data_IF_645436687175
#
_entry.id   IF_645436687175
#
_cell.length_a   1.000
_cell.length_b   1.000
_cell.length_c   1.000
_cell.angle_alpha   90.00
_cell.angle_beta   90.00
_cell.angle_gamma   90.00
#
_symmetry.space_group_name_H-M   'P 1'
#
loop_
_entity.id
_entity.type
_entity.pdbx_description
1 polymer ?
#
# COMPACT_ATOMS: atom_id res chain seq x y z
N UNK A 1 12.65 45.97 55.19
CA UNK A 1 11.24 45.41 54.91
C UNK A 1 10.70 45.92 52.92
N UNK A 2 12.38 46.50 52.21
CA UNK A 2 11.59 46.98 50.70
C UNK A 2 13.09 45.83 50.41
N UNK A 3 13.45 44.74 50.37
CA UNK A 3 14.39 44.03 49.28
C UNK A 3 13.58 43.02 48.62
N UNK A 4 12.30 42.27 48.73
CA UNK A 4 12.03 41.49 48.41
C UNK A 4 10.90 41.59 47.58
N UNK A 5 10.36 43.26 47.33
CA UNK A 5 9.66 43.11 46.34
C UNK A 5 10.25 43.73 44.82
N UNK A 6 11.44 43.78 44.67
CA UNK A 6 12.52 43.46 43.51
C UNK A 6 12.95 42.92 43.10
N UNK A 7 12.81 41.31 43.87
CA UNK A 7 13.22 40.37 42.94
C UNK A 7 12.15 39.78 42.30
N UNK A 8 10.94 39.68 42.66
CA UNK A 8 9.62 39.03 42.00
C UNK A 8 9.12 39.54 40.94
N UNK A 9 9.89 40.62 40.37
CA UNK A 9 9.21 41.21 38.80
C UNK A 9 10.22 41.44 37.68
N UNK A 10 11.67 40.56 38.37
CA UNK A 10 12.58 40.44 37.29
C UNK A 10 12.29 38.99 37.20
N UNK A 11 11.37 37.76 37.68
CA UNK A 11 11.10 36.49 37.16
C UNK A 11 9.76 36.18 36.03
N UNK A 12 9.45 37.43 35.91
CA UNK A 12 8.05 37.59 35.06
C UNK A 12 8.48 37.85 33.84
N UNK A 13 9.57 38.60 33.48
CA UNK A 13 10.04 39.37 32.21
C UNK A 13 10.74 38.39 31.26
N UNK A 14 11.66 37.10 31.69
CA UNK A 14 12.54 36.30 30.99
C UNK A 14 11.09 35.19 30.51
N UNK A 15 10.27 34.93 31.16
CA UNK A 15 9.67 34.13 30.36
C UNK A 15 8.66 33.79 29.13
N UNK A 16 8.68 35.25 28.41
CA UNK A 16 8.02 35.45 27.17
C UNK A 16 8.74 36.04 25.78
N UNK A 17 9.93 35.40 25.81
CA UNK A 17 11.14 35.47 24.83
C UNK A 17 11.70 34.04 24.11
N UNK A 18 10.91 32.93 24.02
CA UNK A 18 11.01 32.14 23.06
C UNK A 18 9.13 31.56 22.30
N UNK A 19 9.41 32.80 21.62
CA UNK A 19 8.62 32.76 20.29
C UNK A 19 9.61 32.41 19.44
N UNK A 20 10.09 31.13 19.33
CA UNK A 20 10.61 30.46 18.27
C UNK A 20 9.95 31.23 16.79
N UNK A 21 10.07 32.37 16.30
CA UNK A 21 9.90 32.30 15.42
C UNK A 21 9.47 31.48 14.31
N UNK A 22 8.64 30.67 13.95
CA UNK A 22 8.60 29.70 12.71
C UNK A 22 8.00 30.47 11.91
N UNK A 23 9.50 30.59 11.31
CA UNK A 23 9.30 31.29 9.66
C UNK A 23 7.65 30.96 9.15
N UNK A 24 6.52 31.38 9.01
CA UNK A 24 5.59 31.05 8.09
C UNK A 24 6.02 30.59 6.77
N UNK A 25 6.77 29.42 6.40
CA UNK A 25 6.47 29.42 5.52
C UNK A 25 5.31 29.54 4.67
N UNK A 26 5.02 30.75 3.89
CA UNK A 26 3.63 30.36 3.08
C UNK A 26 4.12 29.43 1.64
N UNK A 27 2.70 28.42 1.92
CA UNK A 27 2.63 27.22 0.76
C UNK A 27 2.79 28.25 -0.66
N UNK A 28 3.77 27.94 -1.49
CA UNK A 28 3.86 28.52 -2.77
C UNK A 28 2.78 27.92 -3.89
N UNK A 29 2.32 28.66 -4.89
CA UNK A 29 1.97 28.13 -5.87
C UNK A 29 2.00 26.53 -6.35
N UNK A 30 3.66 27.04 -6.52
CA UNK A 30 4.41 25.56 -7.07
C UNK A 30 4.12 24.36 -6.08
N UNK A 31 3.98 24.64 -5.27
CA UNK A 31 3.42 23.62 -4.61
C UNK A 31 2.24 22.72 -4.42
N UNK A 32 1.29 23.37 -4.63
CA UNK A 32 -0.32 23.28 -5.48
C UNK A 32 -0.10 22.36 -6.76
N UNK A 33 0.94 23.21 -7.61
CA UNK A 33 1.14 22.51 -8.84
C UNK A 33 1.37 21.25 -9.00
N UNK A 34 2.33 20.96 -8.04
CA UNK A 34 3.62 19.76 -8.03
C UNK A 34 2.15 18.43 -7.52
N UNK A 35 1.61 18.78 -6.48
CA UNK A 35 0.84 17.83 -5.69
C UNK A 35 -0.37 17.70 -6.72
N UNK A 36 -0.94 18.41 -7.15
CA UNK A 36 -1.80 18.35 -8.45
C UNK A 36 -1.20 17.63 -9.51
N UNK A 37 0.14 17.45 -10.14
CA UNK A 37 0.64 16.98 -10.98
C UNK A 37 0.90 15.48 -10.40
N UNK A 38 0.75 15.10 -8.94
CA UNK A 38 1.42 14.10 -8.51
C UNK A 38 -0.22 12.97 -8.33
N UNK A 39 -1.11 13.88 -8.94
CA UNK A 39 -2.54 12.94 -8.77
C UNK A 39 -2.89 11.87 -10.31
N UNK A 40 -2.07 12.49 -11.34
CA UNK A 40 -2.03 11.39 -12.46
C UNK A 40 -0.41 10.95 -12.31
N UNK A 41 -0.21 9.56 -13.39
CA UNK A 41 0.58 8.94 -13.19
C UNK A 41 2.08 9.43 -13.81
N UNK A 42 1.61 10.38 -14.63
CA UNK A 42 2.72 10.90 -15.77
C UNK A 42 3.36 12.02 -14.63
N UNK A 43 2.79 12.81 -13.73
CA UNK A 43 3.69 13.57 -13.17
C UNK A 43 4.17 12.77 -11.86
N UNK A 44 3.52 11.48 -11.32
CA UNK A 44 4.32 10.68 -10.61
C UNK A 44 5.83 10.41 -10.72
N UNK A 45 5.81 9.83 -11.92
CA UNK A 45 6.77 9.62 -12.20
C UNK A 45 7.59 10.08 -12.81
N UNK A 46 7.51 11.51 -13.27
CA UNK A 46 8.43 12.35 -13.87
C UNK A 46 8.88 13.23 -12.46
N UNK A 47 8.13 13.26 -11.54
CA UNK A 47 8.60 14.00 -9.90
C UNK A 47 9.42 12.77 -9.37
N UNK A 48 9.45 11.73 -9.74
CA UNK A 48 9.82 10.51 -8.77
C UNK A 48 9.04 10.33 -7.49
N UNK A 49 7.72 11.42 -6.71
CA UNK A 49 6.81 11.43 -5.79
C UNK A 49 5.19 10.87 -5.75
N UNK A 50 4.78 10.79 -5.05
CA UNK A 50 3.60 10.39 -4.84
C UNK A 50 3.05 11.12 -3.65
N UNK A 51 1.51 11.55 -3.48
CA UNK A 51 0.73 12.01 -2.24
C UNK A 51 0.40 10.86 -1.00
N UNK A 52 0.73 11.06 0.00
CA UNK A 52 0.36 10.54 1.19
C UNK A 52 -0.74 11.46 2.34
N UNK A 53 -1.86 11.21 2.41
CA UNK A 53 -2.81 12.18 3.57
C UNK A 53 -3.42 11.25 4.75
N UNK A 54 -3.19 11.71 5.74
CA UNK A 54 -3.75 11.93 7.01
C UNK A 54 -2.71 11.71 8.08
N UNK A 55 -3.01 12.06 9.03
CA UNK A 55 -2.71 12.04 10.09
C UNK A 55 -1.40 10.89 10.53
N UNK A 56 -2.49 9.75 10.81
CA UNK A 56 -2.19 8.08 10.85
C UNK A 56 -1.09 7.66 10.11
N UNK A 57 -1.41 7.90 8.77
CA UNK A 57 -0.37 7.48 7.39
C UNK A 57 1.17 8.23 7.41
N UNK A 58 0.97 9.53 7.62
CA UNK A 58 1.71 10.18 8.22
C UNK A 58 3.10 10.04 9.46
N UNK A 59 2.59 9.89 9.97
CA UNK A 59 2.60 9.65 11.38
C UNK A 59 3.87 8.02 11.40
N UNK A 60 3.27 7.04 10.77
CA UNK A 60 3.47 6.30 10.66
C UNK A 60 4.89 6.26 9.76
N UNK A 61 4.12 6.71 8.48
CA UNK A 61 5.70 7.16 7.24
C UNK A 61 7.15 7.62 7.50
N UNK A 62 7.04 8.59 8.66
CA UNK A 62 7.73 9.58 9.27
C UNK A 62 8.65 8.50 9.90
N UNK A 63 8.35 7.37 10.62
CA UNK A 63 9.21 5.87 11.00
C UNK A 63 9.52 4.48 10.49
N UNK A 64 9.04 4.86 8.78
CA UNK A 64 9.34 3.62 7.83
C UNK A 64 10.33 4.67 6.94
N UNK A 65 11.34 3.30 5.85
CA UNK A 65 12.38 3.66 5.62
C UNK A 65 12.09 4.32 4.30
N UNK A 66 10.44 5.07 4.24
CA UNK A 66 10.38 6.03 2.91
C UNK A 66 10.90 7.03 3.06
N UNK A 67 11.55 7.66 1.94
CA UNK A 67 11.47 9.22 1.92
C UNK A 67 10.76 10.06 1.72
N UNK A 68 10.88 11.29 3.22
CA UNK A 68 9.54 11.80 3.16
C UNK A 68 10.34 13.23 2.51
N UNK A 69 10.53 14.30 1.33
CA UNK A 69 10.19 15.17 1.04
C UNK A 69 9.67 15.97 1.48
N UNK A 70 8.81 16.44 1.91
CA UNK A 70 8.11 17.60 2.72
C UNK A 70 6.86 16.93 3.19
N UNK A 71 5.92 17.53 4.26
CA UNK A 71 4.90 17.65 4.90
C UNK A 71 4.23 19.01 4.98
N UNK A 72 3.25 18.97 4.82
CA UNK A 72 1.93 20.14 4.77
C UNK A 72 1.08 19.71 6.15
N UNK A 73 1.07 20.29 6.81
CA UNK A 73 -0.20 19.67 8.17
C UNK A 73 -0.84 20.85 8.87
N UNK A 74 -1.88 21.04 9.56
CA UNK A 74 -2.39 22.17 10.17
C UNK A 74 -1.48 21.88 11.89
N UNK A 75 -1.83 23.27 12.19
CA UNK A 75 -0.82 23.72 13.43
C UNK A 75 -0.82 22.56 14.31
N UNK A 76 -0.10 21.63 15.22
CA UNK A 76 0.00 21.10 16.14
C UNK A 76 0.30 19.69 16.07
N UNK A 77 0.29 19.31 14.93
CA UNK A 77 0.01 17.90 14.15
C UNK A 77 1.61 17.36 13.83
N UNK A 78 2.43 17.83 13.46
CA UNK A 78 3.83 17.32 13.23
C UNK A 78 4.65 18.60 13.41
N UNK A 79 5.96 18.19 13.51
CA UNK A 79 6.96 19.34 13.52
C UNK A 79 8.08 18.77 12.85
N UNK A 80 8.94 19.68 12.29
CA UNK A 80 10.28 19.04 11.89
C UNK A 80 10.61 19.87 11.12
N UNK A 81 12.20 19.91 10.45
CA UNK A 81 12.11 20.98 8.95
C UNK A 81 11.63 20.29 8.16
N UNK A 82 10.82 19.22 7.84
CA UNK A 82 10.32 18.57 6.41
C UNK A 82 9.04 19.52 6.43
N UNK A 83 8.23 19.87 7.50
CA UNK A 83 7.07 19.97 8.37
C UNK A 83 6.58 21.71 7.41
N UNK A 84 5.70 21.75 6.71
CA UNK A 84 4.95 23.21 6.39
C UNK A 84 3.82 23.79 7.29
N UNK A 85 3.46 24.72 8.67
CA UNK A 85 2.26 24.35 8.85
C UNK A 85 1.39 25.60 7.94
N UNK A 86 0.43 24.93 7.48
CA UNK A 86 -0.37 25.39 6.46
C UNK A 86 -2.42 25.41 7.35
N UNK A 87 -2.75 26.79 6.72
CA UNK A 87 -4.14 26.88 7.47
C UNK A 87 -5.04 25.81 6.69
N UNK A 88 -6.23 25.98 6.97
CA UNK A 88 -7.16 24.53 6.81
C UNK A 88 -7.74 24.85 4.84
N UNK A 89 -7.64 26.53 4.86
CA UNK A 89 -8.26 26.88 3.30
C UNK A 89 -7.06 26.20 2.38
N UNK A 90 -6.03 26.44 3.18
CA UNK A 90 -4.76 26.13 2.31
C UNK A 90 -4.45 24.49 2.27
N UNK A 91 -4.88 23.47 2.97
CA UNK A 91 -5.24 22.12 2.70
C UNK A 91 -6.11 21.78 2.08
N UNK A 92 -7.35 22.52 2.12
CA UNK A 92 -8.37 22.14 0.78
C UNK A 92 -8.03 22.23 -0.50
N UNK A 93 -6.85 23.55 -0.41
CA UNK A 93 -6.62 23.61 -1.98
C UNK A 93 -5.67 22.66 -2.10
N UNK A 94 -4.68 21.73 -1.46
CA UNK A 94 -3.41 20.77 -1.52
C UNK A 94 -4.10 19.55 -1.45
N UNK A 95 -5.44 19.44 -0.98
CA UNK A 95 -5.75 18.10 -1.01
C UNK A 95 -6.48 16.94 -2.19
N UNK A 96 -5.88 15.68 -2.17
CA UNK A 96 -6.31 15.68 -3.63
C UNK A 96 -8.04 14.13 -3.38
N UNK A 97 -8.00 14.55 -1.96
CA UNK A 97 -9.56 13.67 -1.36
C UNK A 97 -10.84 14.71 -1.54
N UNK A 98 -11.56 13.84 -1.73
CA UNK A 98 -13.06 14.57 -1.66
C UNK A 98 -12.81 15.36 -0.25
N UNK A 99 -12.69 14.67 0.78
CA UNK A 99 -13.06 15.77 1.69
C UNK A 99 -11.02 15.79 2.52
N UNK A 100 -11.36 17.20 2.14
CA UNK A 100 -9.71 17.83 2.63
C UNK A 100 -8.90 16.46 3.90
N UNK A 101 -7.70 16.07 4.07
CA UNK A 101 -7.60 15.84 5.53
C UNK A 101 -6.85 17.07 6.16
N UNK A 102 -6.43 16.38 7.44
CA UNK A 102 -5.44 17.54 8.21
C UNK A 102 -3.83 17.61 7.99
N UNK A 103 -3.73 16.83 7.27
CA UNK A 103 -2.06 17.00 6.73
C UNK A 103 -1.80 16.11 5.61
N UNK A 104 -0.33 16.53 4.25
CA UNK A 104 -0.43 15.42 3.27
C UNK A 104 1.04 15.71 3.39
N UNK A 105 1.59 14.49 3.10
CA UNK A 105 3.40 14.46 2.63
C UNK A 105 3.26 14.13 1.01
N UNK A 106 4.71 14.75 0.87
CA UNK A 106 5.43 14.33 -0.60
C UNK A 106 6.15 13.00 -0.27
N UNK A 107 5.80 11.87 -0.78
CA UNK A 107 6.73 10.55 -0.60
C UNK A 107 7.85 10.68 -2.05
N UNK A 108 8.69 10.10 -1.35
CA UNK A 108 9.62 9.50 -2.81
C UNK A 108 9.53 8.01 -3.04
N UNK A 109 8.85 7.83 -4.29
CA UNK A 109 8.24 6.60 -4.79
C UNK A 109 10.20 5.64 -4.88
N UNK A 110 9.59 4.17 -3.87
CA UNK A 110 11.05 3.38 -3.79
C UNK A 110 11.05 2.82 -5.13
N UNK A 111 12.46 2.48 -5.45
CA UNK A 111 12.45 1.18 -6.21
C UNK A 111 13.01 0.16 -5.32
N UNK A 112 12.33 -1.07 -5.75
CA UNK A 112 11.90 -2.18 -5.49
C UNK A 112 12.85 -2.54 -6.15
N UNK A 113 14.00 -3.74 -6.52
CA UNK A 113 14.90 -4.78 -6.99
C UNK A 113 13.60 -6.25 -7.06
N UNK A 114 13.36 -6.71 -8.09
CA UNK A 114 12.28 -7.98 -8.02
C UNK A 114 13.73 -9.18 -8.36
N UNK A 115 13.46 -9.86 -7.17
CA UNK A 115 14.59 -11.30 -6.98
C UNK A 115 13.81 -12.34 -6.58
N UNK A 116 13.79 -13.19 -7.91
CA UNK A 116 13.53 -14.60 -7.91
C UNK A 116 13.75 -15.16 -6.60
N UNK A 117 15.31 -15.37 -6.02
CA UNK A 117 16.28 -15.77 -4.77
C UNK A 117 15.37 -15.03 -3.73
N UNK A 118 14.80 -13.75 -3.64
CA UNK A 118 14.52 -13.77 -2.17
C UNK A 118 12.62 -13.98 -2.40
N UNK A 119 11.65 -14.54 -3.30
CA UNK A 119 10.49 -15.22 -3.46
C UNK A 119 10.74 -16.52 -3.12
N UNK A 120 11.84 -17.04 -3.29
CA UNK A 120 11.76 -18.63 -3.17
C UNK A 120 11.90 -18.27 -1.16
N UNK A 121 10.76 -19.35 -1.10
CA UNK A 121 10.20 -20.05 0.60
C UNK A 121 9.32 -18.93 1.37
N UNK A 122 9.07 -18.09 0.17
CA UNK A 122 7.72 -17.03 0.17
C UNK A 122 6.33 -16.88 -0.19
N UNK A 123 5.71 -16.74 0.43
CA UNK A 123 3.85 -16.51 -0.23
C UNK A 123 4.16 -15.26 -0.88
N UNK A 124 3.73 -15.18 -2.63
CA UNK A 124 3.64 -13.57 -3.07
C UNK A 124 2.00 -13.93 -4.03
N UNK A 125 1.50 -12.66 -3.61
CA UNK A 125 0.70 -12.40 -4.77
C UNK A 125 1.54 -12.01 -6.36
N UNK A 126 0.94 -12.47 -7.49
CA UNK A 126 0.64 -12.01 -8.35
C UNK A 126 -0.57 -11.62 -9.40
N UNK A 127 -0.89 -10.11 -9.23
CA UNK A 127 -2.42 -9.75 -10.01
C UNK A 127 -1.81 -9.30 -11.57
N UNK A 128 -2.60 -10.39 -12.27
CA UNK A 128 -2.86 -10.35 -13.53
C UNK A 128 -4.04 -9.18 -14.04
N UNK A 129 -3.28 -7.85 -14.69
CA UNK A 129 -4.44 -6.61 -15.17
C UNK A 129 -5.68 -6.54 -14.11
N UNK A 130 -5.37 -6.09 -12.75
CA UNK A 130 -6.46 -5.64 -11.60
C UNK A 130 -6.13 -4.34 -12.11
N UNK A 131 -7.71 -3.75 -12.61
CA UNK A 131 -7.31 -2.20 -12.68
C UNK A 131 -8.39 -1.48 -11.97
N UNK A 132 -8.98 -2.06 -11.06
CA UNK A 132 -9.52 -1.21 -9.75
C UNK A 132 -9.06 -1.04 -8.82
N UNK A 133 -8.55 0.67 -8.62
CA UNK A 133 -7.38 1.34 -7.29
C UNK A 133 -8.07 0.81 -6.14
N UNK A 134 -9.48 0.28 -5.75
CA UNK A 134 -10.07 0.13 -4.30
C UNK A 134 -9.74 -1.10 -4.45
N UNK A 135 -9.75 -2.40 -4.97
CA UNK A 135 -9.46 -3.72 -5.16
C UNK A 135 -8.14 -3.39 -5.21
N UNK A 136 -7.39 -2.75 -5.47
CA UNK A 136 -5.44 -3.41 -5.48
C UNK A 136 -5.36 -2.23 -4.05
N UNK A 137 -5.87 -1.58 -3.90
CA UNK A 137 -5.29 -0.82 -2.28
C UNK A 137 -5.99 -1.87 -1.33
N UNK A 138 -7.24 -2.72 -1.06
CA UNK A 138 -7.43 -3.69 -0.49
C UNK A 138 -6.74 -4.61 -0.61
N UNK A 139 -6.24 -5.12 -2.02
CA UNK A 139 -5.50 -6.67 -1.59
C UNK A 139 -3.94 -6.09 -1.04
N UNK A 140 -3.69 -5.26 -1.33
CA UNK A 140 -2.57 -4.81 -0.41
C UNK A 140 -2.71 -4.49 1.17
N UNK A 141 -3.53 -3.92 1.77
CA UNK A 141 -4.23 -4.75 2.74
C UNK A 141 -3.83 -5.94 3.25
N UNK A 142 -4.78 -6.84 2.34
CA UNK A 142 -4.24 -7.68 2.64
C UNK A 142 -3.37 -8.82 2.91
N UNK A 143 -2.29 -8.15 1.86
CA UNK A 143 -1.09 -9.00 1.75
C UNK A 143 -0.27 -8.61 3.18
N UNK A 144 -0.36 -7.51 3.54
CA UNK A 144 0.37 -7.02 4.69
C UNK A 144 -0.29 -7.70 6.21
N UNK A 145 -1.71 -8.25 6.16
CA UNK A 145 -2.31 -8.72 7.08
C UNK A 145 -1.96 -10.25 7.00
N UNK A 146 -2.05 -10.53 5.93
CA UNK A 146 -1.47 -12.16 5.96
C UNK A 146 0.20 -12.30 6.06
N UNK A 147 0.87 -11.23 6.28
CA UNK A 147 2.61 -10.96 6.26
C UNK A 147 3.23 -11.59 4.50
N UNK A 148 2.19 -10.46 3.35
CA UNK A 148 2.95 -11.29 2.42
C UNK A 148 3.62 -10.16 1.92
N UNK A 149 5.00 -9.61 1.90
CA UNK A 149 5.76 -9.16 1.63
C UNK A 149 6.14 -8.39 0.13
N UNK A 150 5.38 -9.18 -0.71
CA UNK A 150 5.81 -8.67 -2.47
C UNK A 150 4.78 -9.45 -2.87
N UNK A 151 4.07 -8.08 -3.48
CA UNK A 151 3.17 -7.95 -5.02
C UNK A 151 4.07 -8.21 -6.54
N UNK A 152 3.49 -8.60 -7.17
CA UNK A 152 4.21 -8.71 -8.34
C UNK A 152 2.49 -7.91 -9.85
N UNK A 153 2.81 -7.13 -10.20
CA UNK A 153 1.73 -6.69 -10.81
C UNK A 153 2.34 -6.62 -12.48
N UNK A 154 0.43 -7.23 -12.99
CA UNK A 154 0.89 -6.94 -14.70
C UNK A 154 1.25 -5.11 -14.89
N UNK A 155 2.03 -4.31 -16.15
CA UNK A 155 1.95 -3.24 -16.34
C UNK A 155 0.82 -3.06 -16.60
N UNK A 156 0.04 -3.27 -16.58
CA UNK A 156 -1.59 -2.93 -16.99
C UNK A 156 -2.80 -2.68 -15.81
N UNK A 157 -1.84 -3.39 -14.78
CA UNK A 157 -2.62 -3.09 -13.22
C UNK A 157 -2.82 -1.11 -12.89
N UNK A 158 -3.73 -1.49 -12.06
CA UNK A 158 -3.56 0.03 -11.25
C UNK A 158 -2.24 0.59 -10.89
N UNK A 159 -2.49 1.54 -10.63
CA UNK A 159 -0.71 2.30 -9.73
C UNK A 159 -0.81 2.30 -8.64
N UNK A 160 -0.32 1.96 -8.05
CA UNK A 160 -0.33 1.44 -6.45
C UNK A 160 0.09 2.62 -5.16
N UNK A 161 0.76 4.19 -5.86
CA UNK A 161 0.96 5.07 -5.49
C UNK A 161 0.02 6.12 -6.35
N UNK A 162 -1.61 5.45 -6.95
CA UNK A 162 -2.49 6.73 -7.10
C UNK A 162 -3.06 6.73 -5.76
N UNK A 163 -3.26 7.91 -5.55
CA UNK A 163 -3.83 8.63 -4.28
C UNK A 163 -5.08 7.70 -3.84
N UNK A 164 -5.70 7.41 -4.16
CA UNK A 164 -7.19 6.57 -4.12
C UNK A 164 -6.46 5.13 -3.54
N UNK A 165 -5.65 4.74 -4.47
CA UNK A 165 -5.08 3.56 -4.33
C UNK A 165 -3.91 3.50 -2.55
N UNK A 166 -3.38 4.57 -2.54
CA UNK A 166 -2.62 4.47 -1.27
C UNK A 166 -3.68 4.64 -0.06
N UNK A 167 -4.71 5.78 -0.30
CA UNK A 167 -5.63 5.68 1.11
C UNK A 167 -6.52 4.30 1.04
N UNK A 168 -6.47 3.50 0.34
CA UNK A 168 -7.22 2.59 0.16
C UNK A 168 -6.18 1.26 1.06
N UNK A 169 -5.11 1.75 0.85
CA UNK A 169 -3.94 0.33 1.72
C UNK A 169 -3.74 0.86 3.41
N UNK A 170 -4.66 1.64 3.90
CA UNK A 170 -4.46 1.89 5.02
C UNK A 170 -3.31 2.12 5.91
N UNK A 171 -2.50 2.62 4.86
CA UNK A 171 -0.86 2.17 5.52
C UNK A 171 -0.30 1.30 4.85
N UNK A 172 -0.80 0.14 4.62
CA UNK A 172 -0.36 -1.34 4.06
C UNK A 172 1.00 -0.96 2.76
N UNK A 173 0.52 0.20 1.94
CA UNK A 173 1.85 0.26 1.14
C UNK A 173 3.27 0.88 1.92
N UNK A 174 3.50 0.81 3.12
CA UNK A 174 4.46 1.32 3.74
C UNK A 174 5.21 -0.15 3.81
N UNK A 175 4.68 -1.35 3.96
CA UNK A 175 5.09 -2.41 4.21
C UNK A 175 5.59 -3.48 3.35
N UNK A 176 4.53 -3.53 2.76
CA UNK A 176 4.22 -4.21 0.94
C UNK A 176 4.57 -3.85 -0.10
N UNK A 177 5.69 -4.14 -0.90
CA UNK A 177 6.46 -3.87 -1.75
C UNK A 177 5.72 -4.46 -3.33
N UNK A 178 5.39 -3.30 -3.95
CA UNK A 178 4.56 -3.58 -5.29
C UNK A 178 5.17 -3.09 -6.24
N UNK A 179 5.58 -4.46 -7.40
CA UNK A 179 6.10 -4.42 -8.10
C UNK A 179 5.88 -4.43 -9.71
N UNK A 180 6.13 -3.97 -10.71
CA UNK A 180 5.18 -3.95 -12.12
C UNK A 180 6.24 -4.69 -13.42
N UNK A 181 6.16 -5.19 -13.81
CA UNK A 181 6.71 -6.20 -14.72
C UNK A 181 6.07 -6.81 -16.30
N UNK A 182 6.47 -7.85 -16.82
CA UNK A 182 6.06 -8.68 -17.97
C UNK A 182 5.62 -10.10 -16.92
N UNK A 183 4.46 -9.71 -16.43
CA UNK A 183 3.79 -10.36 -15.85
C UNK A 183 3.90 -12.39 -15.95
N UNK A 184 3.67 -12.36 -17.45
CA UNK A 184 3.86 -13.84 -17.95
C UNK A 184 5.04 -14.29 -18.32
N UNK A 185 6.37 -13.89 -18.42
CA UNK A 185 7.71 -13.69 -18.26
C UNK A 185 7.99 -13.72 -16.76
N UNK A 186 7.77 -12.96 -15.96
CA UNK A 186 7.93 -13.72 -14.69
C UNK A 186 7.48 -14.41 -13.79
N UNK A 187 6.03 -15.29 -14.09
CA UNK A 187 5.67 -16.76 -13.78
C UNK A 187 6.40 -17.53 -14.59
N UNK A 188 6.56 -17.45 -16.08
CA UNK A 188 7.64 -18.44 -16.39
C UNK A 188 9.08 -18.87 -15.69
N UNK A 189 9.48 -17.60 -15.30
CA UNK A 189 10.85 -17.62 -14.89
C UNK A 189 10.84 -18.09 -13.31
N UNK A 190 9.51 -17.68 -12.62
CA UNK A 190 8.71 -18.56 -11.16
C UNK A 190 8.73 -20.19 -11.40
N UNK A 191 8.16 -20.41 -12.54
CA UNK A 191 8.13 -21.74 -12.29
C UNK A 191 9.22 -22.75 -12.89
N UNK A 192 9.74 -22.41 -14.23
CA UNK A 192 10.91 -22.81 -14.57
C UNK A 192 12.12 -23.32 -13.35
N UNK A 193 11.87 -21.93 -11.88
CA UNK A 193 13.23 -22.23 -11.13
C UNK A 193 12.46 -23.12 -9.96
N UNK A 194 11.15 -23.31 -10.46
CA UNK A 194 10.54 -24.91 -9.77
C UNK A 194 9.43 -24.07 -8.49
N UNK A 195 9.33 -23.06 -8.49
CA UNK A 195 8.15 -22.17 -7.40
C UNK A 195 6.94 -22.87 -8.22
N UNK A 196 5.92 -22.95 -6.97
CA UNK A 196 4.67 -23.73 -7.59
C UNK A 196 3.98 -22.28 -8.09
N UNK A 197 3.16 -21.85 -9.02
CA UNK A 197 2.27 -20.77 -9.34
C UNK A 197 0.81 -21.66 -9.75
N UNK A 198 0.00 -21.00 -8.13
CA UNK A 198 -1.38 -21.57 -8.03
C UNK A 198 -1.92 -19.99 -8.82
N UNK A 199 -3.02 -20.53 -9.44
CA UNK A 199 -3.95 -19.96 -10.22
C UNK A 199 -5.25 -19.78 -9.42
N UNK A 200 -6.27 -18.42 -9.53
CA UNK A 200 -7.67 -18.69 -9.13
C UNK A 200 -8.52 -18.74 -10.57
N UNK A 201 -8.98 -20.13 -10.51
CA UNK A 201 -10.09 -19.80 -11.52
C UNK A 201 -11.56 -20.28 -11.01
N UNK A 202 -12.13 -20.64 -12.18
CA UNK A 202 -14.02 -20.94 -11.60
C UNK A 202 -14.12 -22.02 -11.92
N UNK A 203 -12.91 -22.78 -11.65
CA UNK A 203 -12.87 -24.26 -12.08
C UNK A 203 -11.61 -24.66 -11.53
N UNK A 204 -12.01 -25.83 -10.92
CA UNK A 204 -10.27 -26.41 -10.72
C UNK A 204 -10.14 -26.93 -9.44
N UNK A 205 -9.11 -27.40 -8.42
CA UNK A 205 -9.39 -28.07 -7.43
C UNK A 205 -9.69 -27.27 -6.70
N UNK A 206 -10.88 -27.84 -5.69
CA UNK A 206 -11.71 -26.90 -4.57
C UNK A 206 -10.81 -26.73 -3.52
N UNK A 207 -10.31 -25.66 -3.34
CA UNK A 207 -9.27 -24.72 -2.03
C UNK A 207 -9.59 -25.23 -0.94
N UNK A 208 -10.37 -25.76 -0.41
CA UNK A 208 -10.55 -26.16 0.98
C UNK A 208 -10.49 -27.57 1.44
N UNK A 209 -10.19 -28.40 0.05
CA UNK A 209 -9.42 -30.04 0.11
C UNK A 209 -8.41 -29.92 -0.44
N UNK A 210 -7.69 -29.00 -1.27
CA UNK A 210 -6.51 -29.10 -1.99
C UNK A 210 -5.09 -29.21 -0.63
N UNK A 211 -3.81 -29.71 -0.96
CA UNK A 211 -2.72 -29.67 -0.29
C UNK A 211 -2.02 -27.85 -0.80
N UNK A 212 -2.24 -27.20 -0.06
CA UNK A 212 -1.76 -26.01 -0.13
C UNK A 212 -0.23 -25.91 -0.13
N UNK A 213 0.66 -25.08 -0.94
CA UNK A 213 2.10 -24.83 -0.47
C UNK A 213 2.08 -23.90 0.53
N UNK A 214 3.26 -24.00 1.41
CA UNK A 214 3.61 -22.94 1.85
C UNK A 214 3.96 -21.35 1.42
N UNK A 215 5.09 -22.14 0.29
CA UNK A 215 5.35 -21.01 -0.07
C UNK A 215 5.10 -20.72 -1.79
N UNK A 216 5.34 -20.09 -2.43
CA UNK A 216 5.16 -19.99 -3.93
C UNK A 216 4.17 -18.97 -4.33
N UNK A 217 3.80 -18.25 -5.78
CA UNK A 217 3.00 -17.66 -6.56
C UNK A 217 1.68 -17.76 -6.55
N UNK A 218 0.23 -16.72 -5.79
CA UNK A 218 -1.04 -16.76 -5.76
C UNK A 218 -1.24 -16.08 -7.23
N UNK A 219 -1.44 -16.20 -8.17
CA UNK A 219 -2.19 -15.90 -9.12
C UNK A 219 -3.31 -15.15 -9.07
N UNK A 220 -4.23 -13.91 -9.00
CA UNK A 220 -5.66 -13.38 -9.08
C UNK A 220 -5.83 -12.82 -10.30
N UNK A 221 -6.67 -12.73 -10.79
CA UNK A 221 -6.82 -11.99 -12.83
C UNK A 221 -7.78 -10.88 -12.43
N UNK A 222 -7.87 -10.88 -13.38
CA UNK A 222 -8.65 -9.48 -13.87
C UNK A 222 -10.22 -9.81 -13.63
N UNK A 223 -10.95 -8.70 -12.95
CA UNK A 223 -12.47 -8.92 -12.51
C UNK A 223 -13.58 -9.35 -13.78
N UNK A 224 -13.18 -9.00 -14.87
CA UNK A 224 -13.91 -9.81 -15.73
C UNK A 224 -13.54 -10.24 -16.39
N UNK A 225 -11.85 -10.36 -16.95
CA UNK A 225 -11.60 -11.65 -18.16
C UNK A 225 -10.66 -13.04 -16.85
N UNK A 226 -10.63 -12.75 -15.66
CA UNK A 226 -9.93 -13.54 -15.06
C UNK A 226 -8.51 -13.54 -15.31
N UNK A 227 -7.47 -14.58 -15.52
CA UNK A 227 -6.58 -15.08 -16.11
C UNK A 227 -6.03 -14.88 -17.28
N UNK A 228 -5.57 -14.16 -17.57
CA UNK A 228 -4.81 -14.09 -19.24
C UNK A 228 -4.28 -15.24 -19.73
N UNK A 229 -4.07 -15.61 -21.06
CA UNK A 229 -3.64 -16.87 -21.18
C UNK A 229 -2.40 -17.09 -21.42
N UNK A 230 -1.49 -15.73 -21.17
CA UNK A 230 0.09 -15.81 -20.79
C UNK A 230 0.50 -16.13 -19.61
N UNK A 231 -0.77 -15.86 -18.56
CA UNK A 231 -0.28 -16.25 -17.45
C UNK A 231 -0.65 -17.29 -17.19
N UNK A 232 -2.17 -18.05 -17.66
CA UNK A 232 -2.56 -19.47 -16.88
C UNK A 232 -1.68 -20.40 -18.00
N UNK A 233 -0.96 -19.89 -18.68
CA UNK A 233 0.11 -21.38 -19.22
C UNK A 233 1.02 -21.61 -18.24
N UNK A 234 1.12 -20.85 -17.56
CA UNK A 234 2.23 -21.11 -16.13
C UNK A 234 1.92 -21.92 -15.09
N UNK A 235 0.42 -21.43 -14.90
CA UNK A 235 -0.32 -22.21 -14.01
C UNK A 235 0.02 -23.73 -13.53
N UNK A 236 1.06 -24.04 -12.21
CA UNK A 236 0.90 -25.40 -12.14
C UNK A 236 -0.06 -25.75 -11.66
N UNK A 237 -1.31 -25.53 -11.07
CA UNK A 237 -1.93 -25.70 -9.88
C UNK A 237 -3.02 -24.63 -10.42
N UNK A 238 -4.62 -25.04 -10.83
CA UNK A 238 -5.94 -24.53 -10.59
C UNK A 238 -6.64 -24.31 -9.24
N UNK A 239 -6.91 -23.48 -8.88
CA UNK A 239 -7.85 -23.32 -7.51
C UNK A 239 -9.15 -22.79 -7.64
N UNK A 240 -10.01 -23.61 -6.97
CA UNK A 240 -11.27 -22.77 -7.12
C UNK A 240 -12.20 -22.50 -5.98
N UNK A 241 -12.46 -21.43 -5.51
CA UNK A 241 -13.37 -21.43 -4.23
C UNK A 241 -14.83 -21.65 -4.92
N UNK A 242 -15.41 -22.90 -4.08
CA UNK A 242 -16.33 -23.35 -4.29
C UNK A 242 -17.84 -22.31 -4.08
N UNK A 243 -18.65 -22.20 -4.69
CA UNK A 243 -19.71 -21.54 -4.20
C UNK A 243 -20.93 -22.32 -3.35
N UNK A 244 -21.80 -22.05 -2.23
CA UNK A 244 -22.37 -22.56 -1.62
C UNK A 244 -24.26 -22.78 -2.04
N UNK A 245 -24.98 -23.35 -1.78
CA UNK A 245 -24.43 -24.51 -1.97
C UNK A 245 -24.40 -25.29 -3.41
N UNK A 246 -23.20 -26.29 -3.28
CA UNK A 246 -22.58 -26.25 -4.61
C UNK A 246 -23.70 -26.74 -5.92
N UNK A 247 -22.94 -26.32 -7.26
CA UNK A 247 -24.05 -26.25 -7.86
C UNK A 247 -25.19 -24.99 -8.04
N UNK A 248 -25.73 -23.95 -7.14
CA UNK A 248 -26.34 -22.99 -7.29
C UNK A 248 -26.00 -22.28 -8.32
N UNK A 249 -27.09 -21.71 -9.27
CA UNK A 249 -27.11 -20.40 -10.01
C UNK A 249 -26.83 -19.11 -9.56
N UNK A 250 -25.78 -18.60 -9.11
CA UNK A 250 -25.66 -17.18 -8.60
C UNK A 250 -25.00 -16.19 -9.00
N UNK A 251 -24.03 -15.71 -8.48
CA UNK A 251 -22.90 -14.60 -9.53
C UNK A 251 -22.13 -15.44 -9.59
N UNK A 252 -21.55 -14.62 -10.99
CA UNK A 252 -20.79 -15.30 -12.02
C UNK A 252 -19.01 -15.69 -11.18
N UNK A 253 -18.77 -14.76 -10.61
CA UNK A 253 -17.35 -14.33 -9.78
C UNK A 253 -17.46 -13.53 -8.41
N UNK A 254 -16.78 -13.82 -7.58
CA UNK A 254 -16.52 -12.69 -6.72
C UNK A 254 -15.53 -11.85 -6.82
N UNK A 255 -16.00 -10.89 -6.38
CA UNK A 255 -14.43 -9.37 -6.36
C UNK A 255 -13.49 -10.12 -6.19
N UNK A 256 -12.57 -9.57 -6.87
CA UNK A 256 -11.01 -9.92 -7.08
C UNK A 256 -10.47 -10.05 -5.52
N UNK A 257 -10.58 -8.43 -4.77
CA UNK A 257 -10.25 -8.66 -3.50
C UNK A 257 -10.54 -9.28 -2.35
N UNK A 258 -12.09 -9.78 -2.84
CA UNK A 258 -12.92 -10.76 -1.57
C UNK A 258 -12.10 -12.01 -1.54
N UNK A 259 -11.75 -12.80 -2.89
CA UNK A 259 -11.45 -13.84 -3.52
C UNK A 259 -10.31 -13.54 -2.82
N UNK A 260 -9.16 -13.14 -3.13
CA UNK A 260 -7.58 -12.65 -2.56
C UNK A 260 -7.81 -13.06 -0.81
N UNK A 261 -8.83 -12.51 -0.50
CA UNK A 261 -8.10 -12.50 0.96
C UNK A 261 -9.21 -13.97 1.76
N UNK A 262 -9.51 -14.67 0.93
CA UNK A 262 -10.45 -16.31 1.27
C UNK A 262 -8.93 -17.28 0.28
N UNK A 263 -8.54 -16.82 -0.36
CA UNK A 263 -7.28 -17.72 -0.34
C UNK A 263 -6.33 -17.66 0.36
N UNK A 264 -6.04 -16.40 0.62
CA UNK A 264 -4.74 -15.96 1.58
C UNK A 264 -4.99 -16.68 2.63
N UNK A 265 -6.05 -16.65 3.47
CA UNK A 265 -6.91 -16.83 4.71
C UNK A 265 -6.57 -18.39 4.37
N UNK A 266 -6.73 -19.38 3.77
CA UNK A 266 -6.88 -20.72 3.61
C UNK A 266 -5.29 -21.22 3.33
N UNK A 267 -4.21 -20.44 2.90
CA UNK A 267 -2.78 -20.66 2.69
C UNK A 267 -2.61 -20.25 3.99
N UNK A 268 -2.66 -19.36 4.51
CA UNK A 268 -2.01 -19.53 6.10
C UNK A 268 -2.63 -20.06 6.75
N UNK A 269 -3.89 -20.80 6.80
CA UNK A 269 -4.60 -21.82 7.69
C UNK A 269 -3.75 -23.22 7.74
N UNK A 270 -3.43 -23.75 6.83
CA UNK A 270 -2.75 -24.71 6.22
C UNK A 270 -1.21 -24.53 6.58
N UNK A 271 -0.50 -23.55 6.61
CA UNK A 271 1.08 -23.09 6.85
C UNK A 271 1.06 -22.92 8.61
N UNK A 272 0.09 -22.50 8.88
CA UNK A 272 0.06 -22.78 10.61
C UNK A 272 -0.20 -24.39 11.23
N UNK A 273 -0.77 -25.07 10.71
CA UNK A 273 -0.86 -25.93 11.08
C UNK A 273 -0.05 -27.19 11.34
N UNK A 274 0.50 -27.06 9.82
CA UNK A 274 2.01 -27.69 9.52
C UNK A 274 2.96 -27.54 10.34
N UNK A 275 3.04 -26.41 11.06
CA UNK A 275 4.28 -25.93 11.82
C UNK A 275 4.06 -26.05 13.40
N UNK A 276 2.74 -26.56 13.68
CA UNK A 276 2.77 -27.36 15.35
C UNK A 276 2.79 -28.77 15.63
N UNK A 277 3.55 -29.05 14.31
CA UNK A 277 3.83 -30.54 14.91
C UNK A 277 5.29 -30.95 15.53
N UNK A 278 5.94 -29.85 15.71
CA UNK A 278 7.31 -29.55 16.82
C UNK A 278 7.03 -28.80 17.59
N UNK A 279 6.52 -29.14 18.82
CA UNK A 279 7.10 -28.80 19.99
C UNK A 279 7.06 -29.50 21.26
#
# INVERSE_FOLDING_TARGET
>A
HLSIRRQRQMCIRDSRRNHLHHRKTTMTKADIQLVRALADKRGRTEHGLFVAEGEKLIGELRTSHLGVRKIFALEGLFSGPEVEVVGTKEMERLSLLKTASNSLALVEIPHYGLDMRALAGRLTLALDDVQNPGNLGTIVRLADWFGITDIVCSEASADCFNPKVVQATMGAILRVRVHYTDLGGFLRQAADAGLPVCGTFLEGENIYGASLPEAGIVVMGNEGRGISDAAAATVTRKLFIPPYPAGRRGSESLNVAMATGIVCAEFRRQASTTGTGQA
#
